data_IF_532377815495
#
_entry.id   IF_532377815495
#
_cell.length_a   1.000
_cell.length_b   1.000
_cell.length_c   1.000
_cell.angle_alpha   90.00
_cell.angle_beta   90.00
_cell.angle_gamma   90.00
#
_symmetry.space_group_name_H-M   'P 1'
#
loop_
_entity.id
_entity.type
_entity.pdbx_description
1 polymer ?
#
# COMPACT_ATOMS: atom_id res chain seq x y z
N UNK A 1 -11.32 37.62 10.90
CA UNK A 1 -11.54 36.58 11.62
C UNK A 1 -10.32 35.40 10.54
N UNK A 2 -8.71 35.36 11.24
CA UNK A 2 -7.67 34.90 10.29
C UNK A 2 -8.13 33.07 10.71
N UNK A 3 -8.57 32.48 9.27
CA UNK A 3 -8.64 31.00 8.92
C UNK A 3 -7.56 30.38 9.89
N UNK A 4 -7.10 29.86 10.73
CA UNK A 4 -5.94 28.90 10.89
C UNK A 4 -6.18 28.12 10.30
N UNK A 5 -4.75 28.14 9.64
CA UNK A 5 -3.95 27.76 8.25
C UNK A 5 -4.17 25.76 8.92
N UNK A 6 -4.71 25.30 8.28
CA UNK A 6 -5.66 23.66 8.54
C UNK A 6 -4.03 23.12 8.00
N UNK A 7 -3.02 22.64 9.03
CA UNK A 7 -1.65 21.69 8.38
C UNK A 7 -1.62 21.01 7.86
N UNK A 8 -2.69 20.31 7.40
CA UNK A 8 -3.01 19.05 6.13
C UNK A 8 -4.43 19.28 5.59
N UNK A 9 -5.11 18.94 4.40
CA UNK A 9 -6.21 19.23 3.65
C UNK A 9 -6.27 17.61 3.14
N UNK A 10 -6.83 16.78 3.78
CA UNK A 10 -7.49 15.01 3.80
C UNK A 10 -8.18 14.91 2.85
N UNK A 11 -8.01 14.69 1.93
CA UNK A 11 -8.90 14.12 0.87
C UNK A 11 -10.06 12.60 1.50
N UNK A 12 -9.39 12.30 1.95
CA UNK A 12 -9.92 11.14 2.25
C UNK A 12 -9.98 9.66 1.18
N UNK A 13 -9.44 9.83 -0.09
CA UNK A 13 -9.16 8.46 -1.04
C UNK A 13 -7.63 8.14 -0.42
N UNK A 14 -7.85 6.88 -1.03
CA UNK A 14 -6.16 5.96 -1.41
C UNK A 14 -6.44 5.31 -2.50
N UNK A 15 -5.77 4.72 -2.83
CA UNK A 15 -5.63 3.38 -3.96
C UNK A 15 -4.49 2.30 -3.71
N UNK A 16 -4.46 1.86 -4.58
CA UNK A 16 -3.63 0.79 -4.83
C UNK A 16 -3.03 0.73 -6.16
N UNK A 17 -1.80 0.01 -6.80
CA UNK A 17 -1.34 -0.05 -8.10
C UNK A 17 -1.85 -1.47 -8.38
N UNK A 18 -2.64 -1.57 -9.34
CA UNK A 18 -2.70 -2.49 -9.95
C UNK A 18 -1.54 -3.38 -11.29
N UNK A 19 -2.28 -4.50 -11.94
CA UNK A 19 -1.30 -4.76 -13.14
C UNK A 19 -2.14 -3.39 -14.51
N UNK A 20 -1.05 -2.81 -14.80
CA UNK A 20 -0.87 -1.89 -16.00
C UNK A 20 -2.21 -0.55 -15.67
N UNK A 21 -2.09 -0.54 -14.10
CA UNK A 21 -3.52 0.56 -13.82
C UNK A 21 -3.44 0.59 -12.41
N UNK A 22 -4.41 1.46 -11.52
CA UNK A 22 -4.36 2.25 -10.65
C UNK A 22 -5.97 1.97 -10.27
N UNK A 23 -6.48 1.01 -8.93
CA UNK A 23 -7.64 1.43 -8.24
C UNK A 23 -7.44 2.48 -7.06
N UNK A 24 -8.45 3.17 -6.96
CA UNK A 24 -8.93 4.16 -6.24
C UNK A 24 -10.03 4.43 -5.66
N UNK A 25 -9.92 4.50 -4.21
CA UNK A 25 -11.28 4.44 -3.38
C UNK A 25 -11.61 5.60 -2.57
N UNK A 26 -12.66 5.90 -2.77
CA UNK A 26 -13.49 6.79 -1.97
C UNK A 26 -14.60 6.07 -0.98
N UNK A 27 -14.52 6.18 0.24
CA UNK A 27 -15.63 5.27 1.22
C UNK A 27 -15.15 3.80 0.89
N UNK A 28 -17.02 3.94 0.70
CA UNK A 28 -16.99 2.38 -0.26
C UNK A 28 -17.10 2.18 -1.74
N UNK A 29 -16.82 3.67 -2.62
CA UNK A 29 -17.06 3.26 -3.93
C UNK A 29 -15.31 3.03 -4.29
N UNK A 30 -15.16 2.55 -5.23
CA UNK A 30 -13.75 2.33 -5.93
C UNK A 30 -14.13 2.30 -7.15
N UNK A 31 -12.71 2.34 -7.98
CA UNK A 31 -13.00 2.45 -9.11
C UNK A 31 -12.06 1.71 -9.56
N UNK A 32 -11.36 1.22 -10.84
CA UNK A 32 -10.13 0.42 -11.10
C UNK A 32 -9.81 0.58 -12.82
N UNK A 33 -8.60 1.88 -13.25
CA UNK A 33 -8.92 2.15 -13.93
C UNK A 33 -7.12 1.27 -14.46
N UNK A 34 -7.41 0.75 -16.14
CA UNK A 34 -6.44 -0.14 -16.56
C UNK A 34 -6.53 0.26 -17.81
N UNK A 35 -4.71 0.56 -18.57
CA UNK A 35 -4.61 0.53 -19.95
C UNK A 35 -4.22 -0.82 -20.46
N UNK A 36 -5.81 -0.94 -21.10
CA UNK A 36 -5.92 -1.71 -22.35
C UNK A 36 -4.00 -1.73 -23.19
N UNK A 37 -3.80 -3.24 -24.05
CA UNK A 37 -2.61 -3.16 -24.82
C UNK A 37 -3.20 -2.92 -26.07
N UNK A 38 -4.04 -2.24 -26.56
CA UNK A 38 -5.05 -1.30 -27.62
C UNK A 38 -4.16 0.53 -27.32
N UNK A 39 -4.00 0.75 -25.81
CA UNK A 39 -4.08 2.11 -25.72
C UNK A 39 -5.20 2.62 -25.09
N UNK A 40 -6.10 1.90 -25.15
CA UNK A 40 -7.67 2.22 -23.91
C UNK A 40 -7.29 2.15 -23.03
N UNK A 41 -8.14 3.32 -22.08
CA UNK A 41 -7.98 3.02 -20.87
C UNK A 41 -9.52 2.96 -20.30
N UNK A 42 -9.68 1.56 -19.91
CA UNK A 42 -10.85 0.87 -19.73
C UNK A 42 -11.18 1.25 -17.88
N UNK A 43 -12.27 1.86 -17.27
CA UNK A 43 -12.31 2.26 -16.14
C UNK A 43 -14.02 1.79 -15.83
N UNK A 44 -13.64 0.71 -14.49
CA UNK A 44 -14.67 -0.03 -14.05
C UNK A 44 -14.56 0.23 -12.70
N UNK A 45 -16.08 0.41 -12.19
CA UNK A 45 -16.69 1.29 -10.87
C UNK A 45 -17.57 0.46 -10.06
N UNK A 46 -16.98 0.47 -9.45
CA UNK A 46 -18.10 -0.89 -8.32
C UNK A 46 -17.70 -0.71 -6.83
N UNK A 47 -18.33 -0.95 -5.98
CA UNK A 47 -18.65 -0.68 -4.69
C UNK A 47 -18.37 -2.19 -3.60
N UNK A 48 -17.25 -1.59 -2.55
CA UNK A 48 -16.71 -2.63 -1.59
C UNK A 48 -17.10 -2.30 -0.20
N UNK A 49 -18.00 -3.50 -0.06
CA UNK A 49 -18.34 -2.95 1.49
C UNK A 49 -17.60 -4.59 2.27
N UNK A 50 -17.04 -3.79 3.40
CA UNK A 50 -15.76 -4.71 4.25
C UNK A 50 -16.81 -5.82 4.84
N UNK A 51 -15.84 -6.85 5.34
CA UNK A 51 -16.08 -8.07 5.94
C UNK A 51 -17.54 -7.63 7.03
N UNK A 52 -17.53 -6.53 7.35
CA UNK A 52 -18.44 -5.96 8.41
C UNK A 52 -19.37 -4.75 8.44
N UNK A 53 -20.17 -4.51 7.79
CA UNK A 53 -20.57 -3.32 6.96
C UNK A 53 -21.51 -2.76 7.97
N UNK A 54 -21.15 -1.22 8.87
CA UNK A 54 -21.68 -0.84 9.92
C UNK A 54 -21.74 -1.48 11.23
N UNK A 55 -20.75 -2.19 11.41
CA UNK A 55 -20.62 -2.89 13.19
C UNK A 55 -19.68 -2.05 13.30
N UNK A 56 -19.93 -1.92 14.96
CA UNK A 56 -19.46 -1.44 15.96
C UNK A 56 -18.01 -2.04 16.02
N UNK A 57 -17.95 -3.11 15.94
CA UNK A 57 -16.68 -4.29 16.07
C UNK A 57 -15.92 -3.34 14.95
N UNK A 58 -15.64 -3.24 14.07
CA UNK A 58 -14.82 -2.21 13.05
C UNK A 58 -14.41 -1.01 13.63
N UNK A 59 -15.25 -0.36 14.58
CA UNK A 59 -15.25 0.89 14.89
C UNK A 59 -14.00 0.62 16.26
N UNK A 60 -13.83 -0.27 16.69
CA UNK A 60 -13.04 -0.44 17.94
C UNK A 60 -11.21 -0.33 17.89
N UNK A 61 -10.95 0.97 17.83
CA UNK A 61 -9.28 0.90 18.15
C UNK A 61 -8.73 -0.77 18.18
N UNK A 62 -7.69 -0.80 17.43
CA UNK A 62 -6.91 -1.97 16.96
C UNK A 62 -7.73 -2.81 15.91
N UNK A 63 -9.13 -3.05 16.66
CA UNK A 63 -9.68 -4.49 16.22
C UNK A 63 -10.09 -3.85 14.54
N UNK A 64 -10.51 -2.41 14.20
CA UNK A 64 -10.89 -2.22 13.52
C UNK A 64 -9.31 -2.39 12.13
N UNK A 65 -8.05 -2.04 12.79
CA UNK A 65 -6.84 -2.30 12.29
C UNK A 65 -6.61 -4.36 11.42
N UNK A 66 -7.03 -4.27 12.02
CA UNK A 66 -7.47 -6.03 11.15
C UNK A 66 -8.30 -6.43 10.50
N UNK A 67 -9.38 -5.95 10.83
CA UNK A 67 -10.59 -5.66 9.75
C UNK A 67 -9.98 -4.89 8.49
N UNK A 68 -9.86 -3.66 8.92
CA UNK A 68 -9.29 -2.90 7.50
C UNK A 68 -8.18 -3.52 6.74
N UNK A 69 -7.56 -3.88 7.29
CA UNK A 69 -6.15 -4.97 6.69
C UNK A 69 -6.48 -6.47 6.03
N UNK A 70 -7.75 -6.99 6.34
CA UNK A 70 -8.23 -8.14 5.53
C UNK A 70 -8.83 -7.65 4.79
N UNK A 71 -9.96 -6.36 4.32
CA UNK A 71 -10.58 -5.92 3.67
C UNK A 71 -9.73 -5.58 2.77
N UNK A 72 -8.61 -4.62 3.20
CA UNK A 72 -7.66 -4.12 2.21
C UNK A 72 -7.17 -4.91 1.07
N UNK A 73 -6.73 -6.60 1.83
CA UNK A 73 -6.04 -7.63 1.15
C UNK A 73 -7.22 -8.06 0.31
N UNK A 74 -8.60 -8.39 0.53
CA UNK A 74 -9.86 -8.55 -0.32
C UNK A 74 -9.94 -7.89 -1.57
N UNK A 75 -9.57 -6.32 -1.25
CA UNK A 75 -10.11 -5.84 -1.93
C UNK A 75 -8.79 -5.13 -3.30
N UNK A 76 -7.57 -5.88 -2.79
CA UNK A 76 -6.33 -5.72 -3.48
C UNK A 76 -6.64 -7.01 -4.18
N UNK A 77 -6.72 -7.68 -3.82
CA UNK A 77 -6.95 -9.41 -4.64
C UNK A 77 -8.05 -9.32 -5.72
N UNK A 78 -8.86 -8.70 -5.27
CA UNK A 78 -10.03 -8.58 -6.67
C UNK A 78 -10.18 -7.34 -7.52
N UNK A 79 -8.95 -6.47 -7.43
CA UNK A 79 -8.63 -5.60 -8.30
C UNK A 79 -7.22 -6.28 -9.16
N UNK A 80 -6.42 -6.47 -8.33
CA UNK A 80 -5.22 -7.48 -9.67
C UNK A 80 -5.59 -8.72 -10.09
N UNK A 81 -6.67 -9.42 -9.81
CA UNK A 81 -7.42 -10.44 -10.46
C UNK A 81 -8.14 -9.91 -11.89
N UNK A 82 -9.26 -8.49 -11.41
CA UNK A 82 -9.48 -8.06 -12.46
C UNK A 82 -8.95 -7.68 -13.53
N UNK A 83 -7.13 -6.55 -13.20
CA UNK A 83 -6.32 -6.54 -14.36
C UNK A 83 -5.79 -7.12 -15.26
N UNK A 84 -5.50 -8.68 -13.75
CA UNK A 84 -4.87 -9.99 -14.73
C UNK A 84 -5.56 -10.46 -16.28
N UNK A 85 -6.58 -10.44 -15.90
CA UNK A 85 -7.39 -10.62 -17.21
C UNK A 85 -7.35 -9.91 -18.48
N UNK A 86 -6.86 -8.69 -18.51
CA UNK A 86 -6.52 -7.53 -19.52
C UNK A 86 -5.03 -7.85 -20.26
N UNK A 87 -4.18 -8.98 -19.60
CA UNK A 87 -3.20 -9.33 -19.39
C UNK A 87 -3.17 -10.59 -20.50
N UNK A 88 -3.41 -11.51 -19.95
CA UNK A 88 -4.01 -13.32 -20.06
C UNK A 88 -4.45 -13.40 -21.53
N UNK A 89 -4.69 -12.74 -22.23
CA UNK A 89 -5.24 -12.46 -23.81
C UNK A 89 -3.83 -13.01 -24.84
N UNK A 90 -2.88 -13.01 -24.38
CA UNK A 90 -1.50 -13.85 -24.83
C UNK A 90 -2.11 -15.81 -24.33
N UNK A 91 -2.54 -16.28 -25.07
CA UNK A 91 -2.18 -17.64 -24.99
C UNK A 91 -1.66 -17.64 -23.92
N UNK A 92 -1.71 -18.00 -22.92
CA UNK A 92 -1.11 -19.18 -21.66
C UNK A 92 -2.14 -20.70 -21.81
N UNK A 93 -0.89 -20.75 -22.50
CA UNK A 93 -1.04 -22.50 -23.02
C UNK A 93 -1.47 -23.14 -21.60
N UNK A 94 -2.95 -23.51 -21.37
CA UNK A 94 -3.29 -24.30 -20.15
C UNK A 94 -2.57 -25.26 -20.04
N UNK A 95 -1.68 -25.24 -18.40
CA UNK A 95 -0.69 -26.07 -18.61
C UNK A 95 -1.28 -27.28 -18.56
N UNK A 96 -0.37 -28.76 -18.72
CA UNK A 96 -0.48 -30.13 -18.26
C UNK A 96 -1.36 -29.63 -17.29
N UNK A 97 -1.20 -29.74 -16.04
CA UNK A 97 -1.00 -29.60 -14.46
C UNK A 97 -2.77 -28.55 -14.68
N UNK A 98 -3.24 -27.41 -15.17
CA UNK A 98 -4.41 -27.05 -15.41
C UNK A 98 -5.42 -27.84 -15.80
N UNK A 99 -4.89 -28.42 -17.52
CA UNK A 99 -6.05 -29.48 -17.25
C UNK A 99 -6.38 -30.83 -16.21
N UNK A 100 -5.52 -31.56 -16.13
CA UNK A 100 -5.38 -32.24 -14.85
C UNK A 100 -6.18 -31.75 -13.75
N UNK A 101 -6.16 -30.75 -12.98
CA UNK A 101 -6.56 -30.16 -11.98
C UNK A 101 -7.97 -30.02 -12.50
N UNK A 102 -8.54 -29.42 -13.42
CA UNK A 102 -9.79 -29.32 -14.05
C UNK A 102 -10.54 -30.83 -14.13
N UNK A 103 -10.01 -31.51 -14.60
CA UNK A 103 -10.77 -32.77 -14.82
C UNK A 103 -10.66 -33.56 -13.82
N UNK A 104 -9.90 -33.64 -12.49
CA UNK A 104 -10.00 -33.59 -11.28
C UNK A 104 -11.04 -33.12 -10.85
N UNK A 105 -11.40 -31.57 -10.56
CA UNK A 105 -12.06 -30.39 -9.76
C UNK A 105 -13.18 -30.65 -10.25
N UNK A 106 -13.75 -30.82 -11.18
CA UNK A 106 -14.99 -31.11 -12.00
C UNK A 106 -15.20 -28.87 -12.28
N UNK A 107 -14.20 -28.57 -13.12
CA UNK A 107 -14.54 -27.35 -13.41
C UNK A 107 -14.10 -26.21 -12.64
N UNK A 108 -13.43 -26.39 -11.14
CA UNK A 108 -13.04 -26.14 -9.68
C UNK A 108 -11.19 -25.62 -10.02
N UNK A 109 -10.25 -25.95 -10.72
CA UNK A 109 -9.01 -26.31 -10.99
C UNK A 109 -8.45 -25.26 -10.29
N UNK A 110 -9.04 -23.94 -11.15
CA UNK A 110 -8.00 -22.76 -11.38
C UNK A 110 -8.17 -22.04 -9.73
N UNK A 111 -9.36 -22.07 -9.35
CA UNK A 111 -10.05 -21.86 -7.48
C UNK A 111 -9.19 -22.49 -6.68
N UNK A 112 -9.25 -23.58 -7.05
CA UNK A 112 -7.84 -24.56 -6.10
C UNK A 112 -6.33 -24.06 -6.31
N UNK A 113 -6.27 -23.92 -7.35
CA UNK A 113 -4.61 -23.44 -7.85
C UNK A 113 -4.74 -22.16 -7.10
N UNK A 114 -5.35 -21.14 -7.24
CA UNK A 114 -5.31 -20.16 -6.89
C UNK A 114 -5.24 -20.18 -4.61
N UNK A 115 -6.33 -21.14 -4.44
CA UNK A 115 -6.23 -21.09 -3.05
C UNK A 115 -4.99 -21.79 -2.31
N UNK A 116 -4.32 -22.76 -3.34
CA UNK A 116 -3.23 -23.34 -2.58
C UNK A 116 -1.78 -22.41 -2.92
N UNK A 117 -1.73 -21.97 -4.25
CA UNK A 117 -0.61 -20.59 -4.16
C UNK A 117 -0.50 -19.41 -3.15
N UNK A 118 -2.28 -19.33 -2.93
CA UNK A 118 -2.13 -18.11 -1.56
C UNK A 118 -1.73 -18.68 -0.31
N UNK A 119 -2.16 -19.94 0.44
CA UNK A 119 -1.55 -20.59 1.48
C UNK A 119 -0.53 -20.89 0.87
N UNK A 120 0.42 -21.09 0.21
CA UNK A 120 2.08 -21.62 -0.09
C UNK A 120 2.88 -20.30 0.27
N UNK A 121 2.40 -19.20 -0.27
CA UNK A 121 2.84 -18.09 -0.19
C UNK A 121 2.64 -17.47 0.71
N UNK A 122 1.27 -17.54 1.67
CA UNK A 122 1.84 -17.19 3.34
C UNK A 122 2.26 -17.55 4.33
N UNK A 123 2.58 -18.82 3.74
CA UNK A 123 3.45 -20.55 4.80
C UNK A 123 4.63 -19.67 4.11
N UNK A 124 5.13 -19.62 3.39
CA UNK A 124 7.04 -18.94 2.86
C UNK A 124 7.09 -17.61 3.38
N UNK A 125 6.08 -16.85 3.45
CA UNK A 125 6.16 -15.38 3.79
C UNK A 125 6.48 -15.66 5.66
N UNK A 126 5.55 -16.49 6.18
CA UNK A 126 5.99 -16.81 8.00
C UNK A 126 7.18 -17.40 7.72
N UNK A 127 7.30 -18.32 6.79
CA UNK A 127 9.28 -19.35 7.12
C UNK A 127 10.55 -17.89 6.75
N UNK A 128 10.25 -16.84 5.66
CA UNK A 128 11.38 -16.49 5.72
C UNK A 128 11.04 -14.59 6.61
N UNK A 129 9.96 -14.19 7.02
CA UNK A 129 9.86 -13.18 7.68
C UNK A 129 9.46 -13.26 9.20
N UNK A 130 9.38 -14.59 9.48
CA UNK A 130 9.45 -14.93 10.92
C UNK A 130 10.56 -15.99 11.52
N UNK A 131 10.08 -17.35 10.83
CA UNK A 131 11.83 -18.32 11.30
C UNK A 131 12.76 -18.13 10.54
N UNK A 132 12.94 -17.78 9.90
CA UNK A 132 14.31 -17.72 9.29
C UNK A 132 15.30 -16.75 10.23
N UNK A 133 15.00 -15.18 10.54
CA UNK A 133 15.27 -14.42 11.32
C UNK A 133 15.50 -15.22 12.87
N UNK A 134 14.81 -16.15 12.77
CA UNK A 134 14.55 -16.96 14.58
C UNK A 134 15.54 -17.66 14.68
N UNK A 135 15.94 -18.50 13.60
CA UNK A 135 16.70 -19.29 13.23
C UNK A 135 18.38 -19.52 12.78
N UNK A 136 18.43 -18.25 11.99
CA UNK A 136 19.47 -17.26 12.28
C UNK A 136 20.28 -17.13 13.34
N UNK A 137 19.62 -16.04 13.97
CA UNK A 137 19.92 -15.61 15.49
C UNK A 137 20.52 -17.05 16.58
N UNK A 138 19.21 -17.84 16.57
CA UNK A 138 19.87 -19.16 17.46
C UNK A 138 21.22 -19.86 17.07
N UNK A 139 21.69 -19.23 15.98
CA UNK A 139 22.87 -20.40 15.55
C UNK A 139 23.82 -19.40 16.02
N UNK A 140 23.85 -18.15 16.63
CA UNK A 140 24.61 -17.62 17.52
C UNK A 140 24.57 -17.30 19.29
N UNK A 141 23.80 -18.50 19.45
CA UNK A 141 23.29 -18.34 20.94
C UNK A 141 24.88 -19.45 21.64
N UNK A 142 25.58 -19.98 20.87
CA UNK A 142 26.90 -20.66 21.09
C UNK A 142 28.08 -19.58 21.39
N UNK A 143 28.29 -18.38 20.71
CA UNK A 143 28.73 -17.28 21.08
C UNK A 143 27.83 -16.01 21.80
N UNK A 144 27.12 -15.60 21.79
CA UNK A 144 26.13 -14.63 22.87
C UNK A 144 25.33 -15.47 23.64
N UNK A 145 25.71 -15.18 24.84
CA UNK A 145 24.63 -15.67 26.06
C UNK A 145 23.90 -14.95 26.43
N UNK A 146 23.28 -13.79 25.84
CA UNK A 146 22.51 -12.20 26.33
C UNK A 146 21.61 -12.63 25.24
N UNK A 147 20.63 -13.10 26.20
CA UNK A 147 18.69 -12.81 25.23
C UNK A 147 19.00 -11.99 25.03
N UNK A 148 18.97 -10.91 25.52
CA UNK A 148 18.49 -9.66 25.10
C UNK A 148 19.45 -8.93 24.02
N UNK A 149 20.25 -9.25 23.41
CA UNK A 149 21.36 -8.92 22.47
C UNK A 149 20.88 -10.20 21.67
N UNK A 150 20.62 -10.85 21.58
CA UNK A 150 20.02 -12.21 20.59
C UNK A 150 18.83 -11.09 19.71
N UNK A 151 17.98 -10.86 20.92
CA UNK A 151 16.27 -10.83 20.49
C UNK A 151 17.21 -8.98 19.55
N UNK A 152 17.91 -8.41 19.41
CA UNK A 152 18.30 -7.15 19.15
C UNK A 152 18.87 -7.93 17.87
N UNK A 153 19.57 -8.55 17.58
CA UNK A 153 20.31 -9.39 16.43
C UNK A 153 19.06 -10.13 15.49
N UNK A 154 18.56 -10.69 16.38
CA UNK A 154 17.45 -11.36 15.68
C UNK A 154 16.29 -10.08 14.18
N UNK A 155 16.22 -9.04 15.85
CA UNK A 155 15.49 -7.71 14.87
C UNK A 155 16.22 -7.10 13.92
N UNK A 156 17.53 -6.82 13.72
CA UNK A 156 18.17 -6.37 12.45
C UNK A 156 18.48 -7.21 11.45
N UNK A 157 18.63 -8.35 11.55
CA UNK A 157 18.47 -9.64 10.46
C UNK A 157 17.07 -9.39 9.85
N UNK A 158 15.83 -9.23 10.63
CA UNK A 158 14.78 -9.34 10.04
C UNK A 158 14.52 -8.33 9.35
N UNK A 159 14.92 -7.02 9.45
CA UNK A 159 15.39 -5.92 9.16
C UNK A 159 15.52 -5.88 8.10
N UNK A 160 16.94 -6.58 7.49
CA UNK A 160 17.91 -6.74 6.22
C UNK A 160 17.02 -7.63 5.47
N UNK A 161 16.85 -9.20 6.25
CA UNK A 161 15.92 -9.92 4.80
C UNK A 161 14.38 -8.61 4.62
N UNK A 162 14.28 -8.46 5.09
CA UNK A 162 12.71 -7.48 4.71
C UNK A 162 13.51 -6.44 3.75
N UNK A 163 14.22 -5.59 3.84
CA UNK A 163 14.92 -4.72 2.85
C UNK A 163 15.05 -5.49 1.88
N UNK A 164 16.17 -6.59 2.24
CA UNK A 164 16.61 -7.36 0.67
C UNK A 164 15.47 -7.99 -0.56
N UNK A 165 14.64 -8.42 0.75
CA UNK A 165 13.65 -8.91 -0.67
C UNK A 165 13.02 -7.70 -1.48
N UNK A 166 13.17 -6.38 -1.05
CA UNK A 166 12.45 -5.70 -1.13
C UNK A 166 12.91 -4.75 -2.38
N UNK A 167 14.54 -4.63 -2.26
CA UNK A 167 15.24 -4.30 -3.18
C UNK A 167 15.03 -5.58 -4.38
N UNK A 168 15.00 -7.06 -3.57
CA UNK A 168 15.43 -7.99 -5.09
C UNK A 168 13.93 -8.00 -5.98
N UNK A 169 12.85 -7.55 -5.35
CA UNK A 169 11.20 -8.38 -6.41
C UNK A 169 11.50 -6.46 -7.24
N UNK A 170 12.18 -5.41 -6.22
CA UNK A 170 11.89 -4.08 -7.41
C UNK A 170 13.02 -4.43 -8.66
N UNK A 171 13.81 -5.10 -8.62
CA UNK A 171 14.76 -5.34 -10.13
C UNK A 171 14.15 -6.25 -10.64
N UNK A 172 12.23 -6.72 -10.80
CA UNK A 172 11.63 -7.79 -11.60
C UNK A 172 11.18 -6.63 -12.24
N UNK A 173 11.12 -6.59 -14.03
CA UNK A 173 10.30 -5.42 -14.03
C UNK A 173 9.11 -5.12 -14.41
N UNK A 174 8.18 -6.24 -14.05
CA UNK A 174 6.43 -6.22 -13.71
C UNK A 174 6.49 -5.37 -12.88
N UNK A 175 6.93 -5.96 -11.46
CA UNK A 175 7.13 -5.06 -10.02
C UNK A 175 7.40 -3.56 -10.06
N UNK A 176 8.34 -3.45 -11.03
CA UNK A 176 9.27 -1.99 -11.21
C UNK A 176 7.76 -1.03 -11.94
N UNK A 177 7.43 -1.46 -12.68
CA UNK A 177 6.36 -0.99 -13.54
C UNK A 177 5.06 -0.69 -12.40
N UNK A 178 4.93 -1.66 -11.68
CA UNK A 178 3.93 -1.38 -10.61
C UNK A 178 3.97 -0.74 -9.29
N UNK A 179 5.23 -0.44 -9.74
CA UNK A 179 5.92 0.37 -8.52
C UNK A 179 5.94 2.38 -9.42
N UNK A 180 5.92 2.55 -10.58
CA UNK A 180 5.53 3.75 -11.32
C UNK A 180 4.19 3.91 -11.13
N UNK A 181 3.41 3.30 -11.60
CA UNK A 181 1.82 3.41 -11.10
C UNK A 181 1.33 3.62 -9.81
N UNK A 182 1.77 3.08 -9.00
CA UNK A 182 2.01 3.20 -7.05
C UNK A 182 2.85 4.78 -7.16
N UNK A 183 3.58 5.14 -7.79
CA UNK A 183 3.87 6.09 -7.84
C UNK A 183 3.14 7.41 -8.49
N UNK A 184 2.20 6.98 -9.58
CA UNK A 184 0.98 7.63 -10.17
C UNK A 184 -0.19 7.93 -9.41
N UNK A 185 -0.85 6.81 -8.46
CA UNK A 185 -1.54 7.04 -7.16
C UNK A 185 -1.10 7.57 -6.61
N UNK A 186 0.08 7.88 -5.72
CA UNK A 186 0.60 9.08 -4.81
C UNK A 186 0.47 10.41 -5.16
N UNK A 187 1.00 10.57 -6.73
CA UNK A 187 1.56 11.77 -7.26
C UNK A 187 0.13 12.54 -7.60
N UNK A 188 -1.16 11.72 -7.96
CA UNK A 188 -2.78 12.29 -8.06
C UNK A 188 -2.82 12.68 -6.53
N UNK A 189 -2.92 11.97 -5.29
CA UNK A 189 -3.41 12.13 -3.94
C UNK A 189 -2.74 13.42 -3.76
N UNK A 190 -1.03 13.54 -3.33
CA UNK A 190 -0.54 14.57 -3.19
C UNK A 190 -1.02 15.90 -4.01
N UNK A 191 -1.20 15.75 -5.31
CA UNK A 191 -1.55 17.00 -6.53
C UNK A 191 -3.07 17.83 -5.51
N UNK A 192 -3.42 17.06 -5.83
CA UNK A 192 -5.34 17.38 -5.16
C UNK A 192 -5.11 17.75 -3.40
N UNK A 193 -4.48 17.26 -2.94
CA UNK A 193 -4.19 17.94 -1.32
C UNK A 193 -3.48 18.91 -1.34
N UNK A 194 -2.21 19.22 -2.17
CA UNK A 194 -2.20 20.34 -2.16
C UNK A 194 -2.66 21.88 -2.32
N UNK A 195 -3.91 21.49 -3.11
CA UNK A 195 -4.64 22.25 -3.68
C UNK A 195 -4.55 22.76 -5.25
N UNK A 196 -4.18 21.76 -6.02
CA UNK A 196 -3.56 21.84 -7.53
C UNK A 196 -4.83 21.12 -7.95
N UNK A 197 -5.24 21.68 -9.63
CA UNK A 197 -6.04 21.06 -10.49
C UNK A 197 -5.16 19.71 -10.46
N UNK A 198 -6.19 18.81 -10.90
CA UNK A 198 -5.81 17.29 -11.00
C UNK A 198 -5.59 17.52 -13.16
N UNK A 199 -4.16 17.45 -13.13
CA UNK A 199 -4.08 17.49 -14.59
C UNK A 199 -2.59 16.58 -14.60
N UNK A 200 -2.05 16.17 -15.80
CA UNK A 200 -0.90 15.47 -15.93
C UNK A 200 -0.02 16.45 -15.40
N UNK A 201 0.04 17.36 -16.15
CA UNK A 201 1.37 18.16 -15.66
C UNK A 201 1.94 18.35 -14.15
N UNK A 202 0.41 18.70 -13.44
CA UNK A 202 0.35 19.10 -12.31
C UNK A 202 0.80 17.87 -10.88
N UNK A 203 0.40 16.95 -11.68
CA UNK A 203 0.84 15.46 -11.33
C UNK A 203 2.27 15.25 -11.38
N UNK A 204 2.58 15.07 -12.51
CA UNK A 204 3.84 15.18 -12.97
C UNK A 204 5.21 15.90 -11.94
N UNK A 205 4.39 17.07 -11.65
CA UNK A 205 4.99 18.17 -10.50
C UNK A 205 5.77 18.03 -8.72
N UNK A 206 3.95 16.27 -8.48
CA UNK A 206 3.54 16.46 -7.35
C UNK A 206 4.72 15.02 -6.84
N UNK A 207 4.61 15.32 -5.45
CA UNK A 207 5.39 13.77 -4.75
C UNK A 207 5.18 12.18 -5.11
N UNK A 208 5.54 11.62 -5.20
CA UNK A 208 5.44 10.41 -5.08
C UNK A 208 5.79 9.68 -3.91
N UNK A 209 5.88 10.55 -2.66
CA UNK A 209 5.94 9.80 -1.26
C UNK A 209 4.75 10.56 -0.55
N UNK A 210 3.98 9.58 -0.16
CA UNK A 210 2.88 10.19 0.90
C UNK A 210 2.62 9.34 2.10
N UNK A 211 2.14 10.32 2.71
CA UNK A 211 2.38 9.67 4.51
C UNK A 211 1.13 8.51 4.51
N UNK A 212 0.38 8.19 4.41
CA UNK A 212 -0.62 7.07 4.46
C UNK A 212 -0.31 5.69 3.48
N UNK A 213 0.43 5.65 3.09
CA UNK A 213 0.58 4.41 1.78
C UNK A 213 0.86 2.90 2.92
N UNK A 214 0.26 2.13 2.37
CA UNK A 214 0.19 0.63 2.85
C UNK A 214 1.14 0.27 2.42
N UNK A 215 2.66 0.57 2.00
CA UNK A 215 3.97 0.06 2.22
C UNK A 215 4.52 1.05 3.25
N UNK A 216 4.12 1.74 3.90
CA UNK A 216 4.58 2.53 5.60
C UNK A 216 4.20 1.10 6.08
N UNK A 217 2.89 1.19 5.60
CA UNK A 217 2.75 -0.12 7.38
C UNK A 217 3.01 -1.32 7.17
N UNK A 218 3.50 -1.91 5.75
CA UNK A 218 4.77 -3.11 6.38
C UNK A 218 5.98 -2.58 6.83
N UNK A 219 6.63 -1.61 7.03
CA UNK A 219 7.50 -1.19 7.50
C UNK A 219 7.16 -1.35 9.17
N UNK A 220 5.80 -0.51 9.67
CA UNK A 220 5.45 -0.84 10.97
C UNK A 220 5.07 -2.08 11.34
N UNK A 221 4.58 -3.18 10.81
CA UNK A 221 4.58 -4.41 10.87
C UNK A 221 5.90 -4.92 11.63
N UNK A 222 7.01 -4.83 10.56
CA UNK A 222 8.28 -5.19 11.06
C UNK A 222 8.70 -4.85 12.40
N UNK A 223 8.72 -3.08 12.27
CA UNK A 223 9.03 -2.67 13.26
C UNK A 223 8.09 -3.01 14.61
N UNK A 224 7.30 -3.17 14.86
CA UNK A 224 6.04 -3.34 15.91
C UNK A 224 6.35 -5.15 16.19
N UNK A 225 6.32 -5.90 15.34
CA UNK A 225 6.72 -7.07 15.79
C UNK A 225 8.21 -7.32 16.33
N UNK A 226 9.56 -6.82 15.58
CA UNK A 226 10.83 -6.74 16.60
C UNK A 226 10.69 -5.93 18.51
N UNK A 227 9.62 -5.25 18.47
CA UNK A 227 9.09 -4.25 19.74
C UNK A 227 8.84 -5.65 20.75
N UNK A 228 7.75 -6.11 19.80
CA UNK A 228 7.11 -7.32 20.51
C UNK A 228 7.39 -8.76 21.00
N UNK A 229 8.16 -9.04 19.88
CA UNK A 229 9.27 -10.31 20.21
C UNK A 229 10.39 -10.06 20.99
N UNK A 230 11.02 -8.74 21.22
CA UNK A 230 12.18 -8.79 22.09
C UNK A 230 11.46 -9.04 23.73
N UNK A 231 10.47 -9.02 24.03
CA UNK A 231 9.33 -9.33 25.49
C UNK A 231 9.32 -10.77 25.52
N UNK A 232 9.17 -11.72 24.07
CA UNK A 232 8.66 -12.90 24.27
C UNK A 232 10.15 -13.90 24.74
N UNK A 233 9.84 -14.38 26.40
CA UNK A 233 10.92 -14.99 26.74
C UNK A 233 10.43 -16.61 26.99
N UNK A 234 9.96 -17.13 25.95
CA UNK A 234 9.45 -18.37 25.88
C UNK A 234 10.63 -19.25 25.75
N UNK A 235 11.09 -20.64 26.51
CA UNK A 235 12.19 -21.26 26.31
C UNK A 235 11.62 -22.15 25.45
N UNK A 236 10.59 -22.99 25.28
CA UNK A 236 10.45 -23.94 24.11
C UNK A 236 9.68 -23.16 22.71
N UNK A 237 11.45 -24.05 21.56
CA UNK A 237 11.03 -23.34 20.41
C UNK A 237 9.50 -23.11 19.43
N UNK A 238 8.55 -24.57 20.12
CA UNK A 238 7.10 -24.70 19.34
C UNK A 238 6.33 -23.73 19.76
N UNK A 239 6.00 -23.36 21.29
CA UNK A 239 5.43 -22.38 22.08
C UNK A 239 5.85 -21.31 21.59
N UNK A 240 7.56 -20.74 21.15
CA UNK A 240 7.83 -19.41 21.04
C UNK A 240 7.11 -19.28 19.19
N UNK A 241 7.18 -19.98 18.42
CA UNK A 241 6.74 -20.02 17.18
C UNK A 241 5.79 -19.47 16.78
N UNK A 242 4.30 -20.28 17.71
CA UNK A 242 3.08 -20.71 17.89
C UNK A 242 2.58 -18.82 18.74
N UNK A 243 3.42 -18.45 19.55
CA UNK A 243 3.10 -17.12 20.05
C UNK A 243 2.97 -16.49 19.22
N UNK A 244 4.60 -16.26 18.30
CA UNK A 244 5.16 -15.15 17.42
C UNK A 244 3.36 -15.21 15.93
N UNK A 245 3.28 -16.37 15.54
CA UNK A 245 2.11 -16.61 14.68
C UNK A 245 0.83 -15.77 15.49
N UNK A 246 0.47 -16.00 16.72
CA UNK A 246 -1.13 -15.53 17.35
C UNK A 246 -0.66 -14.34 17.48
N UNK A 247 0.47 -13.27 17.57
CA UNK A 247 0.44 -12.08 17.66
C UNK A 247 0.38 -11.07 16.23
N UNK A 248 0.24 -11.96 15.50
CA UNK A 248 0.53 -11.33 13.93
C UNK A 248 -1.30 -10.35 13.84
N UNK A 249 -2.08 -10.72 14.40
CA UNK A 249 -3.03 -9.34 14.34
C UNK A 249 -2.40 -8.61 15.09
N UNK A 250 -2.54 -8.84 16.50
CA UNK A 250 -2.11 -7.69 17.44
C UNK A 250 -1.39 -6.67 16.42
N UNK A 251 0.24 -7.33 16.10
CA UNK A 251 0.84 -6.19 15.49
C UNK A 251 0.46 -5.60 14.16
N UNK A 252 -0.98 -6.36 13.77
CA UNK A 252 -1.23 -5.43 12.51
C UNK A 252 -2.39 -4.36 12.96
N UNK A 253 -3.43 -4.73 13.64
CA UNK A 253 -4.10 -3.68 14.45
C UNK A 253 -3.07 -2.29 15.45
N UNK A 254 -1.88 -2.52 15.98
CA UNK A 254 -0.86 -1.78 16.37
C UNK A 254 -0.54 -1.01 15.17
N UNK A 255 0.01 -1.48 14.02
CA UNK A 255 1.03 -0.83 13.08
C UNK A 255 0.00 -0.11 12.24
N UNK A 256 -1.77 -0.54 11.95
CA UNK A 256 -2.51 0.65 12.04
C UNK A 256 -2.90 1.57 12.34
N UNK A 257 -2.85 1.48 13.95
CA UNK A 257 -2.68 2.43 14.44
C UNK A 257 -2.30 3.95 14.55
N UNK A 258 -0.84 3.45 14.22
CA UNK A 258 0.17 4.40 13.96
C UNK A 258 0.61 4.91 13.09
N UNK A 259 -0.17 4.44 11.55
CA UNK A 259 -0.25 4.96 10.04
C UNK A 259 -1.40 6.35 10.25
N UNK A 260 -2.71 5.49 11.37
CA UNK A 260 -3.72 5.98 11.36
C UNK A 260 -3.27 7.71 11.92
N UNK A 261 -2.59 7.75 13.01
CA UNK A 261 -2.10 8.71 13.68
C UNK A 261 -1.02 9.77 12.67
N UNK A 262 -0.13 8.97 12.02
CA UNK A 262 0.91 9.47 11.26
C UNK A 262 -0.26 10.40 10.10
N UNK A 263 -1.36 9.93 9.77
CA UNK A 263 -1.68 10.51 8.72
C UNK A 263 -3.15 11.57 9.08
N UNK A 264 -3.17 11.79 10.62
CA UNK A 264 -4.14 12.73 10.72
C UNK A 264 -3.42 14.30 11.34
N UNK A 265 -1.70 13.97 11.93
CA UNK A 265 -0.71 14.73 12.84
C UNK A 265 0.58 15.15 11.96
N UNK A 266 0.26 16.58 12.00
CA UNK A 266 2.02 17.03 11.64
C UNK A 266 2.76 17.22 12.55
N UNK A 267 2.37 16.77 13.47
CA UNK A 267 3.64 17.18 14.72
C UNK A 267 4.83 16.81 14.69
N UNK A 268 5.91 17.08 15.26
CA UNK A 268 7.43 16.68 14.83
C UNK A 268 7.51 15.40 15.17
N UNK A 269 7.01 14.52 16.71
CA UNK A 269 7.03 13.57 16.39
C UNK A 269 6.58 12.63 16.01
N UNK A 270 5.18 12.37 15.41
CA UNK A 270 4.69 12.15 14.32
C UNK A 270 5.45 12.17 13.13
N UNK A 271 5.39 12.59 12.66
CA UNK A 271 7.13 12.75 11.37
C UNK A 271 8.17 12.15 11.58
N UNK A 272 8.98 12.08 12.66
CA UNK A 272 9.62 11.01 13.05
C UNK A 272 9.48 9.53 13.09
N UNK A 273 8.51 9.17 13.79
CA UNK A 273 8.11 7.89 13.65
C UNK A 273 7.70 7.38 11.84
N UNK A 274 7.27 8.45 11.30
CA UNK A 274 6.48 7.93 9.78
C UNK A 274 8.03 8.30 9.25
N UNK A 275 9.05 8.57 9.12
CA UNK A 275 9.96 8.97 8.41
C UNK A 275 10.58 7.71 7.50
N UNK A 276 10.87 6.78 8.47
CA UNK A 276 11.48 5.17 8.13
C UNK A 276 10.28 4.28 7.16
N UNK A 277 9.25 4.80 7.27
CA UNK A 277 8.64 4.44 6.59
C UNK A 277 7.99 4.79 5.08
N UNK A 278 8.14 6.38 5.33
CA UNK A 278 8.42 7.20 3.83
C UNK A 278 9.54 7.07 3.37
N UNK A 279 10.91 6.59 3.85
CA UNK A 279 12.22 5.99 3.46
C UNK A 279 11.64 5.28 2.25
N UNK A 280 11.02 4.17 3.18
CA UNK A 280 10.90 2.57 2.52
C UNK A 280 9.81 2.91 1.28
N UNK A 281 9.59 4.12 0.73
CA UNK A 281 8.60 4.28 -0.41
C UNK A 281 9.46 4.79 -1.18
N UNK A 282 10.52 4.99 -1.13
CA UNK A 282 11.63 5.53 -2.15
C UNK A 282 11.99 4.11 -2.85
N UNK A 283 12.12 3.18 -2.57
CA UNK A 283 12.53 1.74 -2.80
C UNK A 283 10.85 1.48 -3.61
N UNK A 284 9.88 1.12 -3.02
CA UNK A 284 8.94 0.77 -3.46
C UNK A 284 7.61 1.50 -4.24
N UNK A 285 8.22 2.79 -4.24
CA UNK A 285 7.74 3.68 -6.13
C UNK A 285 8.70 4.47 -7.02
N UNK A 286 8.13 4.27 -7.86
CA UNK A 286 8.85 4.95 -8.93
C UNK A 286 8.34 5.89 -9.62
N UNK A 287 9.28 7.08 -10.22
CA UNK A 287 8.45 8.01 -11.23
C UNK A 287 7.86 7.35 -12.33
N UNK A 288 6.24 7.52 -12.77
CA UNK A 288 5.69 7.39 -13.38
C UNK A 288 5.62 8.17 -14.54
N UNK A 289 5.30 7.90 -15.89
CA UNK A 289 4.86 8.14 -16.82
C UNK A 289 4.00 9.00 -17.13
N UNK A 290 3.65 9.77 -18.30
CA UNK A 290 2.51 11.07 -18.55
C UNK A 290 1.29 9.68 -19.00
N UNK A 291 1.43 9.09 -19.65
CA UNK A 291 0.72 7.65 -19.64
C UNK A 291 0.31 7.15 -18.52
N UNK A 292 0.90 7.09 -17.66
CA UNK A 292 0.22 5.76 -16.22
C UNK A 292 -0.23 7.44 -14.90
N UNK A 293 -0.09 8.28 -15.63
CA UNK A 293 -0.63 9.28 -14.46
C UNK A 293 -2.31 9.88 -15.06
N UNK A 294 -2.35 9.57 -16.32
CA UNK A 294 -3.71 9.64 -17.42
C UNK A 294 -4.75 8.47 -16.49
N UNK A 295 -4.23 7.50 -16.44
CA UNK A 295 -4.73 5.92 -15.82
C UNK A 295 -5.31 6.34 -14.23
N UNK A 296 -4.09 7.02 -13.47
CA UNK A 296 -4.56 7.16 -12.32
C UNK A 296 -5.66 8.68 -11.93
N UNK A 297 -5.56 9.08 -12.92
CA UNK A 297 -6.22 10.40 -13.39
C UNK A 297 -7.64 10.35 -13.64
N UNK A 298 -8.11 9.24 -14.32
CA UNK A 298 -9.00 8.47 -14.25
C UNK A 298 -9.64 7.75 -13.46
N UNK A 299 -8.84 7.00 -12.79
CA UNK A 299 -9.25 6.21 -11.49
C UNK A 299 -10.13 7.08 -10.47
N UNK A 300 -9.14 8.59 -9.96
CA UNK A 300 -9.86 9.45 -8.72
C UNK A 300 -11.26 9.85 -9.54
N UNK A 301 -11.13 10.66 -10.96
CA UNK A 301 -12.23 11.10 -11.17
C UNK A 301 -13.50 10.17 -11.28
N UNK A 302 -12.88 8.68 -11.90
CA UNK A 302 -14.25 7.98 -11.54
C UNK A 302 -14.82 8.10 -9.78
N UNK A 303 -14.74 7.91 -8.95
CA UNK A 303 -14.82 8.28 -7.72
C UNK A 303 -14.82 9.60 -6.80
N UNK A 304 -13.98 10.58 -7.16
CA UNK A 304 -13.50 11.70 -6.60
C UNK A 304 -13.89 13.02 -6.91
N UNK A 305 -15.19 13.89 -6.64
CA UNK A 305 -15.06 14.98 -7.38
C UNK A 305 -14.07 15.97 -6.94
N UNK A 306 -13.16 15.65 -6.95
CA UNK A 306 -12.04 16.66 -6.88
C UNK A 306 -11.81 18.60 -7.16
N UNK A 307 -13.09 18.58 -8.28
CA UNK A 307 -12.98 20.27 -8.74
C UNK A 307 -14.13 20.44 -7.30
N UNK A 308 -14.78 20.12 -6.69
CA UNK A 308 -15.59 20.23 -5.47
C UNK A 308 -14.92 20.11 -3.65
N UNK A 309 -13.89 19.44 -3.99
CA UNK A 309 -12.74 19.17 -3.18
C UNK A 309 -11.90 20.29 -2.72
N UNK A 310 -11.15 20.87 -3.87
CA UNK A 310 -10.71 22.58 -4.35
C UNK A 310 -11.92 23.55 -3.79
N UNK A 311 -12.89 23.42 -4.00
CA UNK A 311 -13.62 24.73 -3.28
C UNK A 311 -13.88 24.44 -2.32
N UNK A 312 -14.03 23.59 -1.79
CA UNK A 312 -14.16 23.11 -0.09
C UNK A 312 -13.37 23.16 0.32
N UNK A 313 -12.15 22.79 0.32
CA UNK A 313 -11.35 22.79 1.24
C UNK A 313 -10.00 24.27 0.76
N UNK A 314 -10.32 24.92 -0.23
CA UNK A 314 -9.14 25.53 -0.64
C UNK A 314 -9.87 27.15 -1.43
N UNK A 315 -11.45 26.96 -1.46
CA UNK A 315 -11.71 28.37 -1.72
C UNK A 315 -11.93 28.58 -3.30
N UNK A 316 -11.76 28.01 -4.31
CA UNK A 316 -10.95 28.58 -5.90
C UNK A 316 -12.09 27.66 -6.49
N UNK A 317 -12.47 28.38 -7.46
CA UNK A 317 -13.45 27.07 -8.49
C UNK A 317 -12.21 27.08 -9.48
N UNK A 318 -11.91 25.97 -10.42
CA UNK A 318 -10.96 25.36 -10.91
C UNK A 318 -11.51 25.48 -12.47
N UNK A 319 -10.89 26.62 -13.41
CA UNK A 319 -11.40 26.78 -14.88
C UNK A 319 -10.67 26.33 -15.43
N UNK A 320 -11.64 25.85 -16.68
CA UNK A 320 -11.48 24.46 -17.78
C UNK A 320 -10.67 24.93 -18.54
N UNK A 321 -10.16 26.56 -18.33
CA UNK A 321 -8.68 26.52 -19.32
C UNK A 321 -7.84 26.45 -18.80
N UNK A 322 -7.28 25.95 -17.22
CA UNK A 322 -6.45 25.61 -16.66
C UNK A 322 -6.25 23.94 -16.81
N UNK A 323 -7.22 23.44 -17.45
CA UNK A 323 -7.14 22.04 -18.33
C UNK A 323 -6.14 21.75 -19.59
N UNK A 324 -6.58 22.94 -20.06
CA UNK A 324 -5.92 22.73 -21.52
C UNK A 324 -4.76 23.12 -21.26
N UNK A 325 -4.13 24.16 -20.80
CA UNK A 325 -2.98 24.34 -21.02
C UNK A 325 -1.54 24.07 -19.74
N UNK A 326 -2.16 22.91 -19.08
CA UNK A 326 -1.27 22.33 -17.58
C UNK A 326 -0.38 23.31 -16.83
N UNK A 327 -0.84 24.88 -17.05
CA UNK A 327 0.09 25.46 -16.05
C UNK A 327 -0.89 26.33 -15.28
N UNK A 328 -0.69 26.08 -13.94
CA UNK A 328 -0.90 27.20 -13.13
C UNK A 328 0.41 27.77 -13.79
N UNK A 329 0.50 29.41 -13.73
CA UNK A 329 2.13 29.86 -13.66
C UNK A 329 2.51 29.95 -12.73
N UNK A 330 3.37 30.10 -12.65
CA UNK A 330 4.78 29.74 -11.38
C UNK A 330 4.79 31.02 -10.32
N UNK A 331 3.69 31.69 -10.83
CA UNK A 331 3.54 33.03 -10.12
C UNK A 331 2.81 33.12 -8.46
N UNK A 332 3.11 32.33 -8.21
CA UNK A 332 2.59 32.01 -6.34
C UNK A 332 3.51 31.42 -5.66
N UNK A 333 4.58 31.03 -6.35
CA UNK A 333 6.22 30.45 -5.08
C UNK A 333 6.95 31.47 -4.88
N UNK A 334 7.07 33.09 -5.41
CA UNK A 334 7.94 33.94 -4.78
C UNK A 334 7.59 34.30 -3.40
N UNK A 335 7.35 33.46 -2.87
CA UNK A 335 6.80 33.96 -1.13
C UNK A 335 7.16 33.05 -0.44
N UNK A 336 8.01 32.03 0.09
CA UNK A 336 8.77 31.81 0.95
C UNK A 336 10.41 31.04 1.28
N UNK A 337 11.17 31.85 0.50
CA UNK A 337 12.29 31.46 0.62
C UNK A 337 12.51 32.15 1.49
N UNK A 338 13.50 31.36 2.66
CA UNK A 338 14.57 32.19 3.64
C UNK A 338 13.95 31.18 5.06
N UNK A 339 14.35 30.37 6.15
CA UNK A 339 14.88 30.03 6.89
C UNK A 339 15.10 28.73 7.38
#
# INVERSE_FOLDING_TARGET
MAKKKKSAHYSGIGGQAVLEGVMMKNKDDYAVAIRKADGEIDVEVDVFRGLFPGSRITKIPFLRGIFNFIDSLRLGMKCINHSAQFYEDGEAEETKLDKALDKISGGRGEKILMGFTTVLSIVLAVAVFILLPYYLSTLLNGFIRNDSLLAIIEGVIRIAIFLLYIVAISLMKDIHRLYQYHGAEHKCINCIEKGRPLTVYNAMKSSRIHKRCGTSFLFFVVFVSIILFFFIRVSNPVYRVLLRIALIPVIAGISYEIIRLAGRSDNILIRIISAPGMWLQKLTTKEPDEEMLEVAIKSVEAVFDWKNYLYEEFGYEVDESWMKDGALSDDSEEGTGEE
#
